data_IF_090362674740
#
_entry.id   IF_090362674740
#
_cell.length_a   1.000
_cell.length_b   1.000
_cell.length_c   1.000
_cell.angle_alpha   90.00
_cell.angle_beta   90.00
_cell.angle_gamma   90.00
#
_symmetry.space_group_name_H-M   'P 1'
#
loop_
_entity.id
_entity.type
_entity.pdbx_description
1 polymer ?
#
# COMPACT_ATOMS: atom_id res chain seq x y z
N UNK A 1 11.32 5.39 9.83
CA UNK A 1 10.22 6.85 9.83
C UNK A 1 10.28 8.05 8.53
N UNK A 2 11.42 8.06 7.88
CA UNK A 2 10.73 8.74 6.28
C UNK A 2 10.65 8.17 5.44
N UNK A 3 9.78 6.94 5.29
CA UNK A 3 8.59 6.42 4.32
C UNK A 3 7.41 7.22 4.04
N UNK A 4 7.14 7.58 2.87
CA UNK A 4 5.64 7.83 2.36
C UNK A 4 5.04 6.68 2.25
N UNK A 5 3.96 6.93 2.44
CA UNK A 5 2.52 5.74 2.10
C UNK A 5 1.51 6.04 1.42
N UNK A 6 1.22 5.84 0.34
CA UNK A 6 0.10 6.51 -0.46
C UNK A 6 -0.74 5.30 -1.12
N UNK A 7 -1.58 5.75 -1.73
CA UNK A 7 -2.93 4.82 -2.75
C UNK A 7 -2.85 5.84 -4.21
N UNK A 8 -2.07 6.40 -4.65
CA UNK A 8 -2.61 7.51 -5.57
C UNK A 8 -3.83 6.98 -6.47
N UNK A 9 -3.99 5.95 -6.98
CA UNK A 9 -4.62 5.64 -8.21
C UNK A 9 -5.81 6.18 -8.35
N UNK A 10 -6.94 6.20 -7.19
CA UNK A 10 -7.51 7.15 -7.40
C UNK A 10 -7.63 8.46 -7.89
N UNK A 11 -6.36 9.03 -7.12
CA UNK A 11 -6.12 10.26 -7.73
C UNK A 11 -5.69 10.60 -9.31
N UNK A 12 -5.46 9.46 -9.70
CA UNK A 12 -4.57 9.00 -11.24
C UNK A 12 -6.09 8.77 -11.98
N UNK A 13 -7.12 8.84 -11.69
CA UNK A 13 -8.01 8.12 -12.73
C UNK A 13 -8.13 6.78 -12.37
N UNK A 14 -7.16 5.63 -11.88
CA UNK A 14 -7.31 4.37 -12.05
C UNK A 14 -7.73 3.90 -10.60
N UNK A 15 -7.85 2.33 -10.56
CA UNK A 15 -8.39 1.91 -9.50
C UNK A 15 -7.24 1.45 -8.96
N UNK A 16 -6.98 0.93 -7.50
CA UNK A 16 -5.70 0.21 -6.87
C UNK A 16 -5.56 -1.44 -7.46
N UNK A 17 -4.41 -1.57 -8.14
CA UNK A 17 -4.18 -3.01 -8.56
C UNK A 17 -3.44 -3.36 -7.07
N UNK A 18 -2.85 -4.85 -7.36
CA UNK A 18 -2.22 -5.42 -6.50
C UNK A 18 -3.06 -5.66 -5.39
N UNK A 19 -4.08 -5.65 -5.38
CA UNK A 19 -4.66 -6.53 -4.16
C UNK A 19 -4.83 -5.51 -2.99
N UNK A 20 -4.53 -4.28 -3.28
CA UNK A 20 -4.70 -3.08 -2.14
C UNK A 20 -6.37 -2.76 -1.71
N UNK A 21 -7.48 -3.32 -2.77
CA UNK A 21 -8.75 -2.96 -2.33
C UNK A 21 -9.54 -4.13 -1.25
N UNK A 22 -8.83 -5.15 -1.36
CA UNK A 22 -8.89 -6.37 -0.63
C UNK A 22 -8.14 -6.06 0.30
N UNK A 23 -6.61 -6.27 0.53
CA UNK A 23 -5.95 -6.35 1.74
C UNK A 23 -5.88 -5.22 2.73
N UNK A 24 -6.25 -3.49 2.25
CA UNK A 24 -6.46 -3.04 2.75
C UNK A 24 -7.61 -2.37 4.20
N UNK A 25 -8.61 -3.03 3.35
CA UNK A 25 -9.47 -3.19 4.59
C UNK A 25 -9.51 -3.87 5.85
N UNK A 26 -8.80 -5.29 5.12
CA UNK A 26 -8.76 -6.19 6.57
C UNK A 26 -7.09 -5.81 7.39
N UNK A 27 -6.60 -4.53 6.67
CA UNK A 27 -5.39 -4.00 8.16
C UNK A 27 -5.67 -3.19 8.42
N UNK A 28 -6.45 -1.71 8.04
CA UNK A 28 -6.86 -0.71 8.59
C UNK A 28 -7.96 -0.74 8.94
N UNK A 29 -9.03 -1.65 8.66
CA UNK A 29 -10.79 -0.86 9.08
C UNK A 29 -11.43 -0.46 7.71
N UNK A 30 -12.23 -0.73 7.69
CA UNK A 30 -13.26 0.46 6.19
C UNK A 30 -12.91 1.52 6.29
N UNK A 31 -13.26 1.81 7.19
CA UNK A 31 -12.98 3.57 7.30
C UNK A 31 -11.79 4.26 6.90
N UNK A 32 -10.71 3.43 7.13
CA UNK A 32 -9.40 4.09 6.79
C UNK A 32 -9.21 4.19 5.75
N UNK A 33 -9.35 2.68 5.04
CA UNK A 33 -8.86 2.11 4.22
C UNK A 33 -10.08 3.42 2.91
N UNK A 34 -11.29 3.38 3.01
CA UNK A 34 -11.58 4.34 2.67
C UNK A 34 -11.18 5.95 1.99
N UNK A 35 -10.45 6.32 3.44
CA UNK A 35 -9.91 7.44 3.73
C UNK A 35 -8.58 7.51 2.65
N UNK A 36 -7.83 6.41 2.89
CA UNK A 36 -6.83 6.13 2.31
C UNK A 36 -7.16 6.14 0.57
N UNK A 37 -7.55 5.45 0.15
CA UNK A 37 -8.17 4.91 -1.15
C UNK A 37 -8.80 5.75 -2.05
N UNK A 38 -9.84 6.38 -1.24
CA UNK A 38 -10.43 7.83 -2.16
C UNK A 38 -9.70 9.12 -1.54
N UNK A 39 -9.02 9.48 -0.49
CA UNK A 39 -8.08 10.68 -0.69
C UNK A 39 -7.48 10.86 -1.54
N UNK A 40 -6.46 9.60 -1.71
CA UNK A 40 -5.33 8.98 -2.52
C UNK A 40 -4.18 10.11 -2.42
N UNK A 41 -4.49 10.81 -0.84
CA UNK A 41 -3.16 11.32 -0.24
C UNK A 41 -1.89 10.72 0.66
N UNK A 42 -1.02 11.41 0.96
CA UNK A 42 0.24 11.12 1.50
C UNK A 42 0.21 11.05 2.92
N UNK A 43 0.87 9.72 3.52
CA UNK A 43 0.73 9.50 5.01
C UNK A 43 2.30 9.46 5.18
N UNK A 44 2.69 9.61 6.60
CA UNK A 44 4.40 9.24 7.33
C UNK A 44 3.82 8.08 7.88
N UNK A 45 5.14 7.62 8.07
CA UNK A 45 5.34 6.36 8.61
C UNK A 45 4.53 6.22 9.72
N UNK A 46 4.42 7.11 10.65
CA UNK A 46 4.04 7.04 12.06
C UNK A 46 2.73 7.09 11.92
N UNK A 47 1.90 8.13 11.12
CA UNK A 47 0.51 7.52 10.61
C UNK A 47 0.28 6.55 10.16
N UNK A 48 0.91 5.92 9.19
CA UNK A 48 0.18 4.77 8.28
C UNK A 48 0.77 3.68 10.49
N UNK A 49 1.64 3.65 11.27
CA UNK A 49 1.59 2.79 11.81
C UNK A 49 0.43 3.08 12.76
N UNK A 50 -0.10 4.06 13.04
CA UNK A 50 -1.30 4.16 13.96
C UNK A 50 -2.26 4.01 13.17
N UNK A 51 -2.24 3.91 11.74
CA UNK A 51 -3.50 3.11 11.19
C UNK A 51 -3.55 1.64 11.34
N UNK A 52 -2.67 1.17 11.74
CA UNK A 52 -1.69 -0.47 11.43
C UNK A 52 -1.98 -0.81 9.72
N UNK A 53 -1.42 0.17 9.23
CA UNK A 53 -1.28 -0.36 7.63
C UNK A 53 0.51 -1.08 7.64
N UNK A 54 0.85 -0.74 8.49
CA UNK A 54 2.50 -1.11 8.83
C UNK A 54 2.76 -1.35 10.20
N UNK A 55 3.52 -2.59 10.83
CA UNK A 55 3.62 -3.43 11.69
C UNK A 55 4.34 -1.65 12.83
N UNK A 56 5.66 -0.90 12.48
CA UNK A 56 6.36 -0.66 13.42
C UNK A 56 6.76 0.70 12.26
N UNK A 57 6.51 1.99 12.72
CA UNK A 57 7.43 2.89 12.22
C UNK A 57 9.41 3.26 13.08
N UNK A 58 10.29 2.82 12.45
CA UNK A 58 11.30 2.57 12.93
C UNK A 58 12.39 3.52 12.34
N UNK A 59 12.91 4.05 13.60
CA UNK A 59 14.22 4.82 13.15
C UNK A 59 15.60 3.93 12.23
N UNK A 60 15.69 5.25 10.82
CA UNK A 60 16.22 3.94 10.08
C UNK A 60 17.90 3.52 10.64
N UNK A 61 18.30 4.32 11.37
CA UNK A 61 20.03 4.02 12.50
C UNK A 61 19.38 2.60 13.04
N UNK A 62 18.07 2.07 13.24
CA UNK A 62 17.90 1.36 14.15
C UNK A 62 17.04 0.25 13.33
N UNK A 63 16.83 0.22 12.13
CA UNK A 63 15.46 -0.78 11.31
C UNK A 63 16.68 -1.78 11.25
N UNK A 64 17.99 -2.03 10.98
CA UNK A 64 18.66 -3.32 10.33
C UNK A 64 18.84 -3.87 11.54
N UNK A 65 18.71 -3.43 12.80
CA UNK A 65 19.29 -3.59 14.09
C UNK A 65 17.32 -4.82 14.80
N UNK A 66 16.96 -3.75 14.39
CA UNK A 66 15.10 -4.22 14.73
C UNK A 66 14.66 -5.47 14.04
N UNK A 67 14.95 -5.30 12.27
CA UNK A 67 14.26 -6.57 11.87
C UNK A 67 15.37 -8.12 12.00
N UNK A 68 16.88 -7.75 12.62
CA UNK A 68 17.17 -8.76 12.95
C UNK A 68 17.55 -9.72 13.90
N UNK A 69 16.52 -8.57 14.72
CA UNK A 69 16.27 -9.46 16.13
C UNK A 69 15.20 -9.97 16.49
N UNK A 70 14.31 -9.45 15.25
CA UNK A 70 12.74 -10.38 14.90
C UNK A 70 12.74 -11.44 14.10
N UNK A 71 13.96 -11.77 13.16
CA UNK A 71 14.47 -12.58 12.25
C UNK A 71 14.94 -13.71 13.42
N UNK A 72 15.99 -13.25 14.14
CA UNK A 72 17.07 -14.25 14.81
C UNK A 72 15.94 -15.29 15.93
N UNK A 73 15.52 -14.13 16.37
CA UNK A 73 14.22 -14.93 17.25
C UNK A 73 13.23 -15.65 16.67
N UNK A 74 12.87 -15.52 15.44
CA UNK A 74 11.68 -16.70 15.00
C UNK A 74 12.45 -17.71 14.58
N UNK A 75 14.07 -17.45 14.35
CA UNK A 75 14.81 -18.83 13.13
C UNK A 75 14.96 -19.66 15.09
N UNK A 76 15.09 -18.73 15.82
CA UNK A 76 14.85 -20.15 16.88
C UNK A 76 13.52 -20.81 17.24
N UNK A 77 12.64 -20.58 17.12
CA UNK A 77 11.74 -21.34 17.46
C UNK A 77 11.36 -22.64 16.04
N UNK A 78 10.47 -23.54 16.56
CA UNK A 78 10.00 -24.40 16.20
C UNK A 78 9.16 -24.48 14.37
N UNK A 79 10.11 -24.70 13.54
CA UNK A 79 9.74 -24.83 12.12
C UNK A 79 8.43 -24.74 11.84
N UNK A 80 7.79 -26.25 12.00
CA UNK A 80 6.84 -26.68 12.18
C UNK A 80 5.38 -25.96 12.10
N UNK A 81 5.84 -25.66 13.68
CA UNK A 81 4.88 -24.82 14.72
C UNK A 81 4.42 -23.08 13.80
N UNK A 82 6.19 -22.64 13.33
CA UNK A 82 5.48 -21.49 12.35
C UNK A 82 4.93 -21.60 11.44
N UNK A 83 5.10 -22.59 10.47
CA UNK A 83 4.20 -23.66 9.18
C UNK A 83 3.12 -23.16 9.09
N UNK A 84 2.35 -24.40 10.56
CA UNK A 84 1.05 -24.03 10.78
C UNK A 84 0.35 -22.83 11.04
N UNK A 85 1.10 -22.13 11.91
CA UNK A 85 0.52 -21.07 12.76
C UNK A 85 0.41 -19.99 11.17
N UNK A 86 1.05 -19.66 10.59
CA UNK A 86 1.35 -18.78 9.57
C UNK A 86 0.13 -19.75 8.02
N UNK A 87 0.01 -20.57 7.81
CA UNK A 87 -0.57 -21.17 7.09
C UNK A 87 -2.46 -20.44 7.72
N UNK A 88 -2.38 -20.94 8.81
CA UNK A 88 -4.05 -20.50 9.38
C UNK A 88 -4.38 -19.45 9.70
N UNK A 89 -3.40 -18.31 9.62
CA UNK A 89 -4.04 -16.96 9.44
C UNK A 89 -3.88 -16.53 8.25
N UNK A 90 -2.48 -16.81 7.56
CA UNK A 90 -3.12 -16.85 6.12
C UNK A 90 -5.14 -16.80 5.28
N UNK A 91 -5.03 -18.26 5.72
CA UNK A 91 -6.47 -18.71 5.13
C UNK A 91 -7.68 -17.54 6.16
N UNK A 92 -7.15 -17.05 6.85
CA UNK A 92 -8.56 -16.04 7.74
C UNK A 92 -7.96 -14.62 7.34
N UNK A 93 -7.11 -14.63 6.49
CA UNK A 93 -6.84 -13.04 6.42
C UNK A 93 -6.59 -12.71 4.95
N UNK A 94 -6.37 -13.84 4.26
CA UNK A 94 -6.16 -12.84 2.75
C UNK A 94 -7.02 -13.37 1.46
N UNK A 95 -7.14 -12.44 0.66
CA UNK A 95 -8.52 -12.69 -0.47
C UNK A 95 -7.96 -13.88 -1.01
N UNK A 96 -9.01 -14.30 -1.74
CA UNK A 96 -9.42 -15.05 -2.63
C UNK A 96 -8.12 -15.07 -4.12
N UNK A 97 -7.74 -15.93 -4.62
CA UNK A 97 -6.84 -15.67 -5.87
C UNK A 97 -8.01 -15.16 -6.56
N UNK A 98 -9.36 -15.39 -7.11
CA UNK A 98 -10.53 -15.27 -7.43
C UNK A 98 -10.66 -13.73 -7.55
N UNK A 99 -10.98 -13.41 -6.46
CA UNK A 99 -11.04 -11.97 -5.89
C UNK A 99 -9.85 -11.16 -6.56
N UNK A 100 -8.26 -11.40 -6.34
CA UNK A 100 -7.46 -10.72 -6.42
C UNK A 100 -7.53 -10.35 -8.41
N UNK A 101 -7.90 -11.86 -8.91
CA UNK A 101 -7.66 -11.30 -10.53
C UNK A 101 -9.02 -10.36 -11.12
N UNK A 102 -10.04 -10.46 -10.33
CA UNK A 102 -11.50 -9.72 -10.38
C UNK A 102 -10.84 -8.43 -10.69
N UNK A 103 -10.29 -8.03 -9.90
CA UNK A 103 -9.97 -6.58 -9.14
C UNK A 103 -8.60 -6.06 -10.39
N UNK A 104 -7.57 -6.64 -10.54
CA UNK A 104 -6.92 -6.47 -11.48
C UNK A 104 -6.90 -6.51 -12.89
N UNK A 105 -7.93 -7.28 -13.33
CA UNK A 105 -9.09 -7.33 -14.81
C UNK A 105 -8.74 -5.69 -14.70
N UNK A 106 -10.24 -4.99 -13.73
CA UNK A 106 -10.48 -3.91 -13.96
C UNK A 106 -9.41 -2.93 -13.62
N UNK A 107 -8.51 -3.29 -13.19
CA UNK A 107 -7.16 -2.10 -12.53
C UNK A 107 -6.52 -1.86 -14.06
N UNK A 108 -6.54 -3.58 -15.11
CA UNK A 108 -5.95 -2.77 -16.17
C UNK A 108 -7.06 -2.24 -16.97
N UNK A 109 -8.75 -2.39 -16.76
CA UNK A 109 -9.58 -1.67 -18.07
C UNK A 109 -9.53 0.21 -17.92
N UNK A 110 -9.09 0.88 -15.85
CA UNK A 110 -9.19 1.73 -16.07
C UNK A 110 -8.07 1.98 -16.93
N UNK A 111 -6.86 1.49 -17.48
CA UNK A 111 -6.47 2.63 -18.22
C UNK A 111 -6.77 3.31 -19.22
N UNK A 112 -7.96 2.94 -19.65
CA UNK A 112 -8.44 2.94 -20.86
C UNK A 112 -9.32 4.35 -20.49
N UNK A 113 -9.95 4.28 -19.21
CA UNK A 113 -10.94 5.31 -18.87
C UNK A 113 -10.72 6.39 -18.98
N UNK A 114 -11.77 7.29 -19.18
CA UNK A 114 -11.58 9.10 -19.74
C UNK A 114 -10.58 10.21 -18.57
N UNK A 115 -10.65 9.65 -16.96
CA UNK A 115 -10.11 10.35 -16.53
C UNK A 115 -8.38 10.13 -16.04
N UNK A 116 -8.25 8.65 -16.59
CA UNK A 116 -6.94 8.25 -16.84
C UNK A 116 -6.18 8.19 -17.89
N UNK A 117 -7.02 8.80 -18.58
CA UNK A 117 -6.49 9.26 -20.55
C UNK A 117 -5.87 10.47 -20.24
N UNK A 118 -7.20 11.51 -19.58
CA UNK A 118 -6.83 12.91 -18.98
C UNK A 118 -5.98 12.83 -18.18
N UNK A 119 -5.27 12.38 -16.41
CA UNK A 119 -4.79 13.24 -15.69
C UNK A 119 -3.47 12.41 -15.91
N UNK A 120 -3.11 11.35 -16.19
CA UNK A 120 -1.55 10.42 -16.18
C UNK A 120 -0.73 11.60 -16.89
N UNK A 121 -1.16 11.84 -18.70
CA UNK A 121 -0.42 12.34 -19.17
C UNK A 121 0.09 14.15 -18.50
N UNK A 122 -1.08 14.71 -18.10
CA UNK A 122 -0.42 15.47 -17.01
C UNK A 122 0.42 15.35 -15.87
N UNK A 123 0.06 14.41 -15.12
CA UNK A 123 0.87 13.94 -13.95
C UNK A 123 2.53 13.31 -14.38
N UNK A 124 2.34 13.11 -15.56
CA UNK A 124 3.80 12.25 -16.08
C UNK A 124 4.88 13.66 -16.59
N UNK A 125 4.12 14.42 -16.78
CA UNK A 125 4.62 15.77 -17.12
C UNK A 125 4.91 16.63 -16.18
N UNK A 126 4.61 16.69 -15.01
CA UNK A 126 4.66 17.14 -13.60
C UNK A 126 6.10 16.52 -13.09
N UNK A 127 6.34 14.95 -13.39
CA UNK A 127 7.53 14.22 -12.53
C UNK A 127 6.79 13.05 -11.68
N UNK A 128 5.65 12.69 -12.23
CA UNK A 128 4.87 11.58 -11.53
C UNK A 128 6.07 9.93 -12.33
N UNK A 129 6.31 9.25 -11.42
CA UNK A 129 7.04 8.28 -11.70
C UNK A 129 8.83 8.68 -12.38
N UNK A 130 8.84 9.93 -11.70
CA UNK A 130 10.44 10.30 -11.17
C UNK A 130 11.50 10.23 -10.00
N UNK A 131 12.30 10.33 -9.88
CA UNK A 131 12.93 10.32 -8.61
C UNK A 131 13.02 11.88 -8.03
N UNK A 132 11.62 12.73 -8.21
CA UNK A 132 11.86 14.50 -7.96
C UNK A 132 11.01 14.30 -6.49
N UNK A 133 11.16 15.79 -6.16
CA UNK A 133 10.33 16.18 -5.18
C UNK A 133 8.80 16.13 -5.46
N UNK A 134 8.56 16.16 -6.99
CA UNK A 134 6.90 15.94 -6.78
C UNK A 134 6.30 14.57 -6.99
N UNK A 135 7.17 13.60 -6.70
CA UNK A 135 6.62 12.47 -7.01
C UNK A 135 7.15 11.89 -5.25
N UNK A 136 7.46 12.61 -4.50
CA UNK A 136 7.52 12.54 -3.03
C UNK A 136 6.71 13.03 -2.31
N UNK A 137 5.62 13.80 -2.50
CA UNK A 137 4.63 14.67 -2.32
C UNK A 137 3.47 14.69 -3.21
N UNK A 138 3.26 13.69 -3.82
CA UNK A 138 2.42 12.92 -5.13
C UNK A 138 0.84 13.18 -4.87
N UNK A 139 0.59 12.72 -3.53
CA UNK A 139 -1.02 12.80 -2.79
C UNK A 139 -1.33 13.96 -3.10
N UNK A 140 -0.37 14.81 -2.32
CA UNK A 140 -0.77 16.55 -2.50
C UNK A 140 -1.00 17.26 -3.71
N UNK A 141 -0.21 16.57 -4.74
CA UNK A 141 -0.42 17.44 -6.00
C UNK A 141 -1.76 16.67 -6.95
N UNK A 142 -2.26 15.39 -6.33
CA UNK A 142 -3.39 14.85 -7.37
C UNK A 142 -4.77 15.59 -6.97
N UNK A 143 -4.82 16.13 -5.97
CA UNK A 143 -6.09 17.23 -5.54
C UNK A 143 -5.84 18.59 -6.64
N UNK A 144 -4.72 18.81 -7.00
CA UNK A 144 -4.67 20.41 -8.15
C UNK A 144 -4.81 20.06 -9.45
N UNK A 145 -5.51 18.86 -10.27
CA UNK A 145 -5.58 18.72 -11.61
C UNK A 145 -6.92 19.22 -11.63
#
# INVERSE_FOLDING_TARGET
ENSIFGQPEVGTGLIPGGGALQRLPTLVGRSRALEIILGADDFDALTAEKYQWINRAVPEAQLDNFVRTFVNRVLSFDKQALSICKAIINQSGLPSDTNLRATEDIFYTSFAWPGALERLPKLRERGMGQANDFELNLGKHLGDL
#
